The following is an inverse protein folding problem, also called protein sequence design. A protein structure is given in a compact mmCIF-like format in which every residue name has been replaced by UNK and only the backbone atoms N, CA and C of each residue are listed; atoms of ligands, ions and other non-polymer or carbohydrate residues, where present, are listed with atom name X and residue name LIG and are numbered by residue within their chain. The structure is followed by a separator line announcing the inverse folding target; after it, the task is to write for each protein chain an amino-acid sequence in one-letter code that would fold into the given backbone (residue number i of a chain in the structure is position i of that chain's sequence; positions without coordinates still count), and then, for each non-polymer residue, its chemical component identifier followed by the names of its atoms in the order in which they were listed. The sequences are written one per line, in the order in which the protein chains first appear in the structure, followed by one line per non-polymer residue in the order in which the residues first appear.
data_IF_815052135180
#
_entry.id   IF_815052135180
#
_cell.length_a   1.000
_cell.length_b   1.000
_cell.length_c   1.000
_cell.angle_alpha   90.00
_cell.angle_beta   90.00
_cell.angle_gamma   90.00
#
_symmetry.space_group_name_H-M   'P 1'
#
loop_
_entity.id
_entity.type
_entity.pdbx_description
1 polymer ?
#
# COMPACT_ATOMS: atom_id res chain seq x y z
N UNK A 1 -5.42 12.55 -6.25
CA UNK A 1 -4.96 11.32 -4.89
C UNK A 1 -3.82 12.08 -5.00
N UNK A 2 -2.95 11.43 -3.97
CA UNK A 2 -2.21 11.60 -3.82
C UNK A 2 -1.13 10.18 -3.58
N UNK A 3 -0.22 10.03 -5.10
CA UNK A 3 0.27 9.83 -5.68
C UNK A 3 0.78 8.57 -4.60
N UNK A 4 0.69 7.15 -4.33
CA UNK A 4 1.24 6.05 -2.95
C UNK A 4 2.44 6.26 -3.35
N UNK A 5 3.40 6.54 -4.70
CA UNK A 5 4.46 6.63 -4.94
C UNK A 5 5.36 7.44 -4.14
N UNK A 6 4.62 8.69 -3.77
CA UNK A 6 5.08 9.71 -3.22
C UNK A 6 5.14 9.60 -2.08
N UNK A 7 4.47 9.29 -1.52
CA UNK A 7 4.10 9.01 -0.17
C UNK A 7 4.98 7.98 0.42
N UNK A 8 5.63 6.48 -0.40
CA UNK A 8 6.54 5.65 -0.15
C UNK A 8 7.69 6.33 -0.38
N UNK A 9 8.07 7.38 -1.44
CA UNK A 9 9.05 7.77 -1.29
C UNK A 9 9.61 8.67 -0.12
N UNK A 10 8.76 9.65 0.27
CA UNK A 10 8.95 10.65 1.45
C UNK A 10 9.11 9.64 2.84
N UNK A 11 8.72 8.33 2.82
CA UNK A 11 8.77 7.58 4.07
C UNK A 11 10.23 6.67 3.86
N UNK A 12 10.44 7.37 3.03
CA UNK A 12 12.41 6.15 2.23
C UNK A 12 11.67 4.80 2.45
N UNK A 13 10.57 4.47 1.82
CA UNK A 13 10.52 2.89 1.65
C UNK A 13 11.05 2.44 0.64
N UNK A 14 11.58 1.06 0.16
CA UNK A 14 11.27 0.38 -0.59
C UNK A 14 9.81 -0.36 -1.10
N UNK A 15 9.73 -0.30 -2.43
CA UNK A 15 8.72 -1.10 -2.78
C UNK A 15 8.16 -1.99 -2.19
N UNK A 16 8.61 -2.99 -2.01
CA UNK A 16 8.24 -4.02 -1.31
C UNK A 16 7.80 -4.03 0.50
N UNK A 17 8.91 -3.67 1.25
CA UNK A 17 7.85 -2.62 2.15
C UNK A 17 6.86 -1.81 2.52
N UNK A 18 6.42 -1.30 0.91
CA UNK A 18 5.24 -0.23 1.06
C UNK A 18 4.36 -0.96 0.68
N UNK A 19 4.07 -2.29 -0.15
CA UNK A 19 3.01 -2.85 -1.07
C UNK A 19 3.28 -3.84 0.01
N UNK A 20 3.96 -4.23 0.25
CA UNK A 20 3.14 -6.11 1.44
C UNK A 20 2.71 -5.60 2.05
N UNK A 21 2.21 -4.62 3.21
CA UNK A 21 1.38 -3.71 3.94
C UNK A 21 0.20 -3.76 3.12
N UNK A 22 -0.17 -4.05 2.41
CA UNK A 22 -1.38 -3.78 1.88
C UNK A 22 -1.61 -5.14 0.85
N UNK A 23 -1.07 -6.37 1.28
CA UNK A 23 -0.56 -7.84 0.58
C UNK A 23 -0.37 -7.75 -1.04
N UNK A 24 0.51 -6.74 -1.42
CA UNK A 24 0.78 -6.48 -2.55
C UNK A 24 2.39 -7.00 -2.81
N UNK A 25 2.88 -7.50 -3.70
CA UNK A 25 3.90 -8.17 -4.08
C UNK A 25 4.65 -6.89 -4.82
N UNK A 26 6.29 -7.11 -4.62
CA UNK A 26 7.18 -5.42 -4.98
C UNK A 26 6.93 -5.68 -6.55
N UNK A 27 6.58 -6.55 -7.62
CA UNK A 27 6.73 -6.46 -8.47
C UNK A 27 5.29 -6.09 -9.23
N UNK A 28 4.41 -6.33 -8.86
CA UNK A 28 2.88 -5.74 -8.59
C UNK A 28 3.13 -4.25 -8.22
N UNK A 29 3.18 -3.88 -7.39
CA UNK A 29 3.48 -2.47 -6.42
C UNK A 29 4.89 -1.68 -7.94
N UNK A 30 5.75 -2.50 -8.20
CA UNK A 30 6.25 -1.61 -9.30
C UNK A 30 5.28 -0.83 -10.31
N UNK A 31 4.46 -2.05 -10.85
CA UNK A 31 3.52 -1.90 -12.20
C UNK A 31 2.34 -0.72 -11.45
N UNK A 32 2.37 -0.85 -10.35
CA UNK A 32 1.31 0.46 -9.93
C UNK A 32 1.95 1.91 -10.12
N UNK A 33 3.16 1.84 -10.14
CA UNK A 33 3.78 2.99 -9.69
C UNK A 33 4.36 3.32 -11.06
N UNK A 34 4.04 2.73 -12.29
CA UNK A 34 4.94 2.81 -13.62
C UNK A 34 3.75 2.29 -15.01
N UNK A 35 3.28 1.75 -14.57
CA UNK A 35 2.60 0.54 -15.73
C UNK A 35 1.12 0.56 -15.91
N UNK A 36 0.56 0.83 -14.61
CA UNK A 36 -1.10 0.26 -14.72
C UNK A 36 -1.44 1.21 -13.33
N UNK A 37 -2.80 1.38 -13.53
CA UNK A 37 -3.84 1.60 -12.18
C UNK A 37 -3.72 0.69 -11.09
N UNK A 38 -3.72 1.56 -10.00
CA UNK A 38 -3.91 0.61 -8.82
C UNK A 38 -5.37 0.12 -8.50
N UNK A 39 -5.71 -1.40 -8.27
CA UNK A 39 -7.31 -1.31 -8.17
C UNK A 39 -8.06 -0.76 -6.74
N UNK A 40 -9.15 -0.25 -7.28
CA UNK A 40 -10.10 0.40 -6.32
C UNK A 40 -9.78 0.19 -4.97
N UNK A 41 -9.77 -1.69 -4.65
CA UNK A 41 -9.86 -1.92 -3.34
C UNK A 41 -8.85 -1.31 -2.79
N UNK A 42 -7.54 -1.69 -3.35
CA UNK A 42 -6.14 -1.19 -2.75
C UNK A 42 -5.96 -0.07 -2.25
N UNK A 43 -6.56 0.51 -3.43
CA UNK A 43 -6.51 2.60 -3.19
C UNK A 43 -7.02 3.09 -1.97
N UNK A 44 -8.38 2.30 -1.60
CA UNK A 44 -9.02 2.47 -0.34
C UNK A 44 -8.63 2.55 0.54
N UNK A 45 -8.00 0.88 0.54
CA UNK A 45 -7.48 0.78 1.90
C UNK A 45 -5.94 1.12 2.15
N UNK A 46 -5.13 1.53 1.20
CA UNK A 46 -3.98 2.80 1.26
C UNK A 46 -4.79 4.09 2.01
N UNK A 47 -5.86 4.77 0.84
CA UNK A 47 -6.64 5.94 1.83
C UNK A 47 -7.04 6.05 3.25
N UNK A 48 -7.16 4.83 3.68
CA UNK A 48 -7.80 4.67 4.89
C UNK A 48 -6.53 4.31 6.09
N UNK A 49 -5.30 3.79 5.29
CA UNK A 49 -4.47 4.09 6.05
C UNK A 49 -3.57 4.87 6.61
N UNK A 50 -3.41 5.93 5.43
CA UNK A 50 -2.68 6.93 5.07
C UNK A 50 -3.37 7.88 5.94
N UNK A 51 -4.65 8.30 6.06
CA UNK A 51 -5.88 9.14 6.59
C UNK A 51 -5.48 8.85 8.32
N UNK A 52 -5.03 7.67 8.98
CA UNK A 52 -5.11 7.17 10.10
C UNK A 52 -6.24 6.41 10.59
N UNK A 53 -7.49 6.34 9.72
CA UNK A 53 -8.30 5.46 10.19
C UNK A 53 -8.01 4.11 10.35
N UNK A 54 -7.30 3.31 10.07
CA UNK A 54 -6.70 2.00 10.28
C UNK A 54 -5.02 2.42 10.34
N UNK A 55 -4.44 1.67 11.76
CA UNK A 55 -3.02 1.35 11.96
C UNK A 55 -2.75 0.41 11.07
N UNK A 56 -1.47 0.56 11.36
CA UNK A 56 -0.18 -0.11 10.50
C UNK A 56 -0.44 -1.98 11.13
N UNK A 57 -0.69 -1.54 12.81
CA UNK A 57 -0.92 -2.49 13.51
C UNK A 57 -2.21 -3.67 13.25
N UNK A 58 -3.30 -2.88 12.76
CA UNK A 58 -4.85 -3.34 12.56
C UNK A 58 -4.16 -3.92 11.21
N UNK A 59 -3.53 -3.42 10.31
CA UNK A 59 -3.27 -3.55 8.77
C UNK A 59 -2.77 -4.91 8.49
N UNK A 60 -1.99 -5.31 9.26
CA UNK A 60 -0.84 -6.26 9.64
C UNK A 60 -1.61 -7.26 10.36
N UNK A 61 -2.38 -7.31 10.83
CA UNK A 61 -3.17 -8.06 11.68
C UNK A 61 -3.94 -8.62 10.54
N UNK A 62 -5.09 -7.80 10.03
CA UNK A 62 -5.99 -8.04 8.73
C UNK A 62 -5.56 -8.67 7.51
N UNK A 63 -4.10 -8.22 7.07
CA UNK A 63 -3.30 -9.13 6.12
C UNK A 63 -3.15 -10.43 7.07
N UNK A 64 -2.35 -10.69 8.00
CA UNK A 64 -2.68 -12.23 8.63
C UNK A 64 -3.65 -12.89 8.77
N UNK A 65 -5.08 -12.43 8.70
CA UNK A 65 -6.12 -13.08 8.82
C UNK A 65 -6.63 -13.59 7.45
N UNK A 66 -6.07 -13.00 6.48
CA UNK A 66 -6.44 -13.10 5.23
C UNK A 66 -5.56 -13.80 4.03
N UNK A 67 -4.64 -14.57 5.14
CA UNK A 67 -3.54 -15.75 4.77
C UNK A 67 -3.62 -17.01 5.20
#
# INVERSE_FOLDING_TARGET
MHNLRDVRIARGENQETFWNRYGVTQSCGSRYETERDIPVPTGALALLHLTGVISDAALAKAIKAAV
#
